data_IF_710890108561
#
_entry.id   IF_710890108561
#
_cell.length_a   1.000
_cell.length_b   1.000
_cell.length_c   1.000
_cell.angle_alpha   90.00
_cell.angle_beta   90.00
_cell.angle_gamma   90.00
#
_symmetry.space_group_name_H-M   'P 1'
#
loop_
_entity.id
_entity.type
_entity.pdbx_description
1 polymer ?
#
# COMPACT_ATOMS: atom_id res chain seq x y z
N UNK A 1 -3.82 3.95 23.87
CA UNK A 1 -4.16 4.84 22.80
C UNK A 1 -3.09 6.22 23.37
N UNK A 2 -2.50 6.41 24.64
CA UNK A 2 -1.66 6.94 24.71
C UNK A 2 0.11 6.96 24.66
N UNK A 3 0.70 5.98 24.33
CA UNK A 3 1.46 5.04 23.81
C UNK A 3 2.20 5.79 23.13
N UNK A 4 1.43 5.71 22.02
CA UNK A 4 1.92 5.42 20.07
C UNK A 4 1.82 6.74 19.99
N UNK A 5 1.13 7.88 20.92
CA UNK A 5 1.75 9.12 20.70
C UNK A 5 2.65 10.52 20.84
N UNK A 6 3.27 9.76 22.23
CA UNK A 6 4.29 9.74 23.30
C UNK A 6 5.66 9.54 21.38
N UNK A 7 5.50 8.38 21.31
CA UNK A 7 6.53 7.61 20.30
C UNK A 7 6.52 8.60 18.58
N UNK A 8 5.56 8.82 18.26
CA UNK A 8 5.56 9.71 16.98
C UNK A 8 6.01 11.21 17.37
N UNK A 9 5.28 11.62 18.50
CA UNK A 9 5.65 12.55 18.69
C UNK A 9 7.45 13.26 18.70
N UNK A 10 8.13 11.98 19.95
CA UNK A 10 9.68 12.26 20.25
C UNK A 10 10.62 11.79 18.67
N UNK A 11 9.80 10.97 17.71
CA UNK A 11 10.21 10.88 16.62
C UNK A 11 10.36 12.54 15.88
N UNK A 12 9.27 13.00 15.66
CA UNK A 12 9.45 13.89 15.15
C UNK A 12 9.89 15.42 15.68
N UNK A 13 10.07 15.20 17.26
CA UNK A 13 11.20 16.10 17.69
C UNK A 13 12.49 15.82 17.20
N UNK A 14 13.02 14.78 17.12
CA UNK A 14 14.16 14.32 16.93
C UNK A 14 14.39 14.79 15.75
N UNK A 15 13.74 14.34 14.86
CA UNK A 15 14.20 14.82 13.13
C UNK A 15 13.89 16.10 12.92
N UNK A 16 13.30 17.01 14.02
CA UNK A 16 13.51 18.80 13.59
C UNK A 16 14.70 19.20 14.19
N UNK A 17 14.80 18.56 15.33
CA UNK A 17 16.44 18.94 15.92
C UNK A 17 17.50 18.99 15.16
N UNK A 18 17.48 17.75 14.46
CA UNK A 18 18.31 17.05 13.37
C UNK A 18 18.80 18.31 12.44
N UNK A 19 17.55 18.83 11.59
CA UNK A 19 17.38 19.53 10.65
C UNK A 19 18.01 21.08 11.33
N UNK A 20 17.16 21.50 12.27
CA UNK A 20 17.85 22.47 12.84
C UNK A 20 18.94 22.58 13.55
N UNK A 21 20.19 21.76 13.78
CA UNK A 21 21.39 21.70 13.85
C UNK A 21 21.85 21.75 12.56
N UNK A 22 21.90 21.04 11.42
CA UNK A 22 22.25 21.55 10.54
C UNK A 22 22.19 23.10 9.30
N UNK A 23 21.19 23.62 9.98
CA UNK A 23 20.98 25.14 9.69
C UNK A 23 22.03 26.08 10.47
N UNK A 24 22.55 25.19 11.83
CA UNK A 24 23.35 26.27 12.59
C UNK A 24 24.74 26.26 12.47
N UNK A 25 25.20 24.95 12.08
CA UNK A 25 26.10 24.86 11.70
C UNK A 25 26.92 25.33 10.93
N UNK A 26 25.59 25.24 9.63
CA UNK A 26 26.45 26.14 8.31
C UNK A 26 26.95 27.70 8.67
N UNK A 27 26.70 28.48 10.01
CA UNK A 27 26.97 29.77 10.62
C UNK A 27 28.33 30.46 10.76
N UNK A 28 28.65 29.30 11.73
CA UNK A 28 29.92 29.52 12.82
C UNK A 28 31.38 28.24 12.40
N UNK A 29 31.16 27.62 11.38
CA UNK A 29 32.22 27.50 10.66
C UNK A 29 33.25 26.53 11.33
N UNK A 30 32.50 25.96 12.32
CA UNK A 30 32.54 24.70 12.91
C UNK A 30 31.66 23.48 12.94
N UNK A 31 32.69 22.70 11.72
CA UNK A 31 31.76 21.43 11.68
C UNK A 31 32.45 20.12 12.54
N UNK A 32 31.83 20.19 13.78
CA UNK A 32 31.40 19.36 14.55
C UNK A 32 30.51 18.29 14.36
N UNK A 33 30.84 17.09 13.17
CA UNK A 33 29.54 16.21 12.75
C UNK A 33 29.86 15.71 14.27
N UNK A 34 28.81 15.86 14.95
CA UNK A 34 28.20 14.55 15.54
C UNK A 34 27.54 13.77 15.04
N UNK A 35 27.91 13.14 14.73
CA UNK A 35 27.77 11.46 13.94
C UNK A 35 26.37 11.19 15.36
N UNK A 36 25.06 11.26 15.22
CA UNK A 36 24.15 10.51 15.91
C UNK A 36 24.28 9.53 15.81
N UNK A 37 25.14 8.85 16.56
CA UNK A 37 25.38 7.23 16.98
C UNK A 37 24.22 6.65 17.46
N UNK A 38 23.38 6.13 16.59
CA UNK A 38 22.53 5.07 17.04
C UNK A 38 20.94 5.38 16.99
N UNK A 39 20.32 6.45 15.91
CA UNK A 39 18.89 6.00 15.17
C UNK A 39 18.79 5.93 14.27
N UNK A 40 18.64 4.48 13.65
CA UNK A 40 18.30 3.83 12.73
C UNK A 40 16.62 4.25 12.44
N UNK A 41 16.79 4.71 11.15
CA UNK A 41 15.23 4.75 10.73
C UNK A 41 15.31 4.77 9.00
N UNK A 42 13.67 4.39 9.11
CA UNK A 42 13.57 3.75 7.54
C UNK A 42 11.95 5.04 7.08
N UNK A 43 12.10 5.53 6.03
CA UNK A 43 11.54 6.40 5.49
C UNK A 43 10.34 5.71 4.51
N UNK A 44 9.48 5.68 4.39
CA UNK A 44 8.60 5.19 2.92
C UNK A 44 8.10 6.41 2.03
N UNK A 45 8.10 5.70 0.66
CA UNK A 45 7.53 7.26 -0.27
C UNK A 45 5.76 7.52 0.11
N UNK A 46 5.32 5.90 0.57
CA UNK A 46 3.53 6.27 0.87
C UNK A 46 3.29 5.30 2.41
N UNK A 47 2.71 6.06 2.74
CA UNK A 47 2.53 5.69 4.39
C UNK A 47 0.72 4.47 4.00
N UNK A 48 0.45 4.89 3.37
CA UNK A 48 -1.04 4.78 2.66
C UNK A 48 -1.62 4.38 1.50
N UNK A 49 -2.00 3.50 0.49
CA UNK A 49 -1.95 2.89 -0.65
C UNK A 49 -3.58 2.03 -0.72
N UNK A 50 -4.59 2.65 -1.67
CA UNK A 50 -5.10 2.18 -1.93
C UNK A 50 -5.26 1.21 -3.27
N UNK A 51 -5.60 0.18 -3.55
CA UNK A 51 -5.05 -0.77 -5.09
C UNK A 51 -6.29 -1.64 -5.52
N UNK A 52 -6.37 -2.00 -6.91
CA UNK A 52 -8.06 -2.57 -7.23
C UNK A 52 -7.24 -4.27 -7.57
N UNK A 53 -7.55 -5.23 -7.08
CA UNK A 53 -7.37 -6.75 -7.32
C UNK A 53 -6.33 -6.58 -8.85
N UNK A 54 -5.31 -7.18 -8.52
CA UNK A 54 -4.14 -7.72 -9.61
C UNK A 54 -3.50 -6.30 -9.94
N UNK A 55 -3.55 -4.88 -9.47
CA UNK A 55 -2.58 -3.96 -9.48
C UNK A 55 -1.32 -4.01 -8.64
N UNK A 56 -0.35 -3.81 -9.13
CA UNK A 56 1.30 -3.71 -8.98
C UNK A 56 1.55 -2.20 -8.44
N UNK A 57 2.36 -2.17 -7.41
CA UNK A 57 2.56 -0.95 -7.00
C UNK A 57 4.30 -1.30 -5.89
N UNK A 58 5.04 -0.41 -6.58
CA UNK A 58 6.57 -0.20 -6.07
C UNK A 58 6.75 0.49 -4.90
N UNK A 59 6.76 0.09 -3.54
CA UNK A 59 6.74 0.81 -2.35
C UNK A 59 8.52 1.17 -1.84
N UNK A 60 9.07 2.78 -2.20
CA UNK A 60 10.46 2.81 -1.82
C UNK A 60 10.52 3.38 -0.66
N UNK A 61 11.58 2.80 0.26
CA UNK A 61 11.97 2.64 1.51
C UNK A 61 13.52 3.28 1.57
N UNK A 62 13.67 4.69 2.19
CA UNK A 62 14.93 5.01 2.34
C UNK A 62 15.42 4.73 3.50
N UNK A 63 16.44 4.19 3.91
CA UNK A 63 16.81 4.10 5.13
C UNK A 63 18.52 5.10 5.77
N UNK A 64 18.42 5.35 6.72
CA UNK A 64 19.72 5.80 7.17
C UNK A 64 20.65 5.26 7.33
N UNK A 65 21.06 4.03 7.11
CA UNK A 65 21.99 2.94 7.15
C UNK A 65 22.60 3.07 6.05
N UNK A 66 21.72 3.27 4.33
CA UNK A 66 21.92 2.86 3.16
C UNK A 66 21.97 1.49 2.64
N UNK A 67 21.29 0.33 3.81
CA UNK A 67 21.12 -1.07 3.63
C UNK A 67 19.70 -1.02 3.72
N UNK A 68 19.68 -1.78 2.19
CA UNK A 68 18.47 -2.43 2.24
C UNK A 68 17.62 -2.93 3.03
N UNK A 69 16.18 -2.58 3.21
CA UNK A 69 14.95 -2.71 4.34
C UNK A 69 14.68 -4.04 3.81
N UNK A 70 14.51 -5.03 5.08
CA UNK A 70 13.32 -6.21 4.45
C UNK A 70 11.92 -5.81 4.89
N UNK A 71 10.79 -6.08 3.49
CA UNK A 71 9.69 -5.61 3.49
C UNK A 71 9.01 -7.21 3.84
N UNK A 72 7.91 -7.11 4.39
CA UNK A 72 7.22 -8.12 4.99
C UNK A 72 5.53 -7.88 4.90
N UNK A 73 4.46 -8.33 4.56
CA UNK A 73 3.07 -8.41 4.89
C UNK A 73 2.68 -9.04 6.19
N UNK A 74 1.97 -8.15 6.63
CA UNK A 74 0.76 -8.55 8.00
C UNK A 74 -0.17 -9.99 6.97
N UNK A 75 -0.89 -9.61 5.96
CA UNK A 75 -1.49 -10.45 4.52
C UNK A 75 -1.01 -10.93 3.96
N UNK A 76 -0.26 -11.58 3.23
CA UNK A 76 -0.09 -11.51 2.00
C UNK A 76 -0.92 -12.09 0.85
N UNK A 77 -2.15 -12.71 1.76
CA UNK A 77 -3.20 -13.12 1.08
C UNK A 77 -4.19 -11.75 0.44
N UNK A 78 -4.21 -11.05 0.59
CA UNK A 78 -4.49 -9.87 0.44
C UNK A 78 -3.40 -8.66 -0.24
N UNK A 79 -2.74 -8.65 0.23
CA UNK A 79 -1.66 -8.02 -0.57
C UNK A 79 -0.07 -8.87 -0.02
N UNK A 80 0.96 -8.98 -1.27
CA UNK A 80 1.93 -9.86 -0.89
C UNK A 80 3.14 -8.44 -1.44
N UNK A 81 4.16 -8.18 -1.07
CA UNK A 81 5.35 -7.75 -0.86
C UNK A 81 6.46 -8.91 -1.28
N UNK A 82 7.44 -8.61 -2.16
CA UNK A 82 9.25 -8.78 -2.83
C UNK A 82 9.93 -8.27 -1.76
N UNK A 83 11.37 -8.89 -2.16
CA UNK A 83 12.33 -7.93 -1.43
C UNK A 83 12.67 -6.53 -2.27
N UNK A 84 11.92 -6.49 -3.31
CA UNK A 84 12.56 -5.13 -3.80
C UNK A 84 11.51 -4.16 -4.12
N UNK A 85 9.99 -4.24 -2.37
CA UNK A 85 9.26 -3.42 -1.93
C UNK A 85 7.88 -3.31 -3.21
N UNK A 86 8.06 -4.48 -4.36
CA UNK A 86 6.77 -4.67 -5.24
C UNK A 86 5.79 -5.36 -4.66
N UNK A 87 4.31 -4.33 -4.21
CA UNK A 87 3.38 -5.11 -3.50
C UNK A 87 2.52 -5.50 -5.03
N UNK A 88 1.77 -6.36 -4.67
CA UNK A 88 1.06 -7.18 -5.29
C UNK A 88 -0.51 -7.49 -4.48
N UNK A 89 -0.99 -6.39 -5.63
CA UNK A 89 -2.88 -6.62 -4.92
C UNK A 89 -3.74 -7.83 -5.08
N UNK A 90 -3.38 -8.99 -4.16
CA UNK A 90 -4.42 -10.36 -4.48
C UNK A 90 -6.06 -10.51 -4.35
N UNK A 91 -6.17 -9.79 -3.45
CA UNK A 91 -7.86 -9.93 -2.08
C UNK A 91 -8.11 -8.36 -1.53
N UNK A 92 -9.22 -8.33 -2.17
CA UNK A 92 -10.42 -7.03 -1.54
C UNK A 92 -9.55 -7.38 -0.22
N UNK A 93 -9.48 -6.51 0.71
CA UNK A 93 -9.11 -6.35 2.44
C UNK A 93 -8.01 -5.30 2.85
N UNK A 94 -7.44 -5.78 3.90
CA UNK A 94 -6.17 -4.39 4.43
C UNK A 94 -5.26 -5.26 4.87
N UNK A 95 -4.25 -4.83 3.92
CA UNK A 95 -2.73 -5.36 4.74
C UNK A 95 -1.41 -4.36 5.34
N UNK A 96 -0.76 -4.56 6.10
CA UNK A 96 -0.06 -3.46 6.46
C UNK A 96 1.58 -4.05 5.86
N UNK A 97 2.00 -3.31 4.92
CA UNK A 97 3.22 -3.41 4.77
C UNK A 97 4.68 -3.04 5.52
N UNK A 98 5.64 -3.69 5.63
CA UNK A 98 6.41 -2.89 6.61
C UNK A 98 7.73 -3.52 6.37
N UNK A 99 8.44 -2.34 5.92
CA UNK A 99 9.99 -2.22 5.88
C UNK A 99 10.96 -2.08 7.03
N UNK A 100 11.72 -2.75 7.45
CA UNK A 100 12.01 -3.26 8.54
C UNK A 100 14.14 -3.09 8.49
N UNK A 101 14.49 -2.10 9.17
CA UNK A 101 15.98 -2.28 9.59
C UNK A 101 16.78 -2.77 10.53
N UNK A 102 17.37 -3.08 11.55
CA UNK A 102 17.81 -3.79 12.85
C UNK A 102 17.28 -2.80 13.54
N UNK A 103 17.54 -1.75 13.85
CA UNK A 103 16.94 -0.89 14.88
C UNK A 103 16.19 0.58 14.09
N UNK A 104 15.05 -0.04 13.18
CA UNK A 104 14.34 1.04 12.39
C UNK A 104 13.02 0.33 11.37
N UNK A 105 11.79 0.56 11.24
CA UNK A 105 10.78 0.08 10.89
C UNK A 105 9.78 1.27 10.40
N UNK A 106 9.32 0.99 9.14
CA UNK A 106 8.00 1.79 8.92
C UNK A 106 7.12 1.24 7.83
N UNK A 107 5.75 1.12 8.36
CA UNK A 107 4.39 0.62 7.62
C UNK A 107 4.02 1.64 6.64
N UNK A 108 3.30 1.09 5.83
CA UNK A 108 2.33 1.06 4.43
C UNK A 108 1.12 0.14 4.62
N UNK A 109 -0.10 1.18 5.29
CA UNK A 109 -1.73 0.49 4.93
C UNK A 109 -1.47 0.36 3.67
N UNK A 110 -2.27 -0.95 3.08
CA UNK A 110 -2.40 -1.29 1.61
C UNK A 110 -4.07 -1.44 1.89
N UNK A 111 -4.70 -0.79 1.61
CA UNK A 111 -6.21 -1.43 1.18
C UNK A 111 -6.71 -1.81 -0.17
N UNK A 112 -6.98 -3.03 -0.59
CA UNK A 112 -7.22 -3.75 -1.71
C UNK A 112 -8.73 -3.89 -1.78
N UNK A 113 -9.49 -3.10 -3.12
CA UNK A 113 -10.82 -2.44 -3.06
C UNK A 113 -11.67 -3.60 -3.46
N UNK A 114 -12.51 -4.02 -2.99
CA UNK A 114 -13.67 -5.33 -3.79
C UNK A 114 -14.11 -5.22 -5.00
N UNK A 115 -13.97 -6.11 -6.06
CA UNK A 115 -13.85 -5.78 -7.15
C UNK A 115 -15.64 -5.37 -7.27
N UNK A 116 -16.43 -4.86 -8.28
CA UNK A 116 -18.09 -4.34 -8.08
C UNK A 116 -18.20 -4.93 -9.47
N UNK A 117 -19.46 -5.43 -9.56
CA UNK A 117 -19.64 -5.61 -11.23
C UNK A 117 -21.08 -4.85 -11.51
N UNK A 118 -20.93 -4.49 -12.12
CA UNK A 118 -22.18 -3.94 -13.00
C UNK A 118 -22.72 -3.97 -14.18
N UNK A 119 -24.28 -4.36 -14.00
CA UNK A 119 -25.09 -5.23 -15.33
C UNK A 119 -25.66 -3.74 -15.83
N UNK A 120 -25.62 -3.67 -17.28
CA UNK A 120 -26.52 -3.01 -17.59
C UNK A 120 -27.85 -3.26 -17.82
N UNK A 121 -28.70 -4.37 -17.23
CA UNK A 121 -30.05 -4.42 -17.05
C UNK A 121 -29.58 -5.64 -16.15
N UNK A 122 -31.01 -5.34 -14.64
CA UNK A 122 -30.93 -6.17 -13.74
C UNK A 122 -32.38 -7.51 -13.71
N UNK A 123 -32.51 -7.22 -14.72
CA UNK A 123 -33.92 -8.05 -15.41
C UNK A 123 -34.02 -7.57 -16.83
N UNK A 124 -34.28 -8.86 -17.42
CA UNK A 124 -34.75 -9.11 -19.10
C UNK A 124 -35.90 -9.96 -19.17
N UNK A 125 -37.13 -9.42 -19.85
CA UNK A 125 -37.92 -10.39 -20.45
C UNK A 125 -38.05 -10.24 -21.78
N UNK A 126 -38.01 -12.23 -22.11
CA UNK A 126 -37.80 -12.42 -23.42
C UNK A 126 -39.00 -12.94 -23.93
N UNK A 127 -39.96 -12.94 -25.19
CA UNK A 127 -40.76 -14.02 -25.80
C UNK A 127 -39.84 -15.02 -26.10
N UNK A 128 -40.51 -16.23 -26.27
CA UNK A 128 -39.27 -17.38 -27.18
C UNK A 128 -38.76 -16.98 -28.53
N UNK A 129 -38.05 -16.92 -28.93
CA UNK A 129 -37.54 -16.79 -30.31
C UNK A 129 -36.24 -15.54 -29.86
N UNK A 130 -36.65 -14.48 -29.02
CA UNK A 130 -36.02 -13.60 -29.16
C UNK A 130 -34.59 -13.47 -28.23
N UNK A 131 -33.41 -12.39 -28.74
CA UNK A 131 -32.44 -12.73 -28.00
C UNK A 131 -32.03 -10.99 -27.14
N UNK A 132 -31.49 -11.12 -26.24
CA UNK A 132 -30.80 -9.93 -25.74
C UNK A 132 -29.44 -9.63 -25.25
N UNK A 133 -28.98 -8.70 -25.32
CA UNK A 133 -27.39 -8.57 -25.15
C UNK A 133 -27.29 -8.10 -23.89
N UNK A 134 -26.53 -8.47 -22.57
CA UNK A 134 -26.34 -8.30 -21.62
C UNK A 134 -24.81 -8.13 -21.24
N UNK A 135 -24.70 -7.09 -21.04
CA UNK A 135 -23.56 -5.85 -20.85
C UNK A 135 -23.38 -5.91 -18.82
N UNK A 136 -22.00 -6.59 -18.94
CA UNK A 136 -21.39 -6.34 -17.62
C UNK A 136 -19.81 -5.84 -17.54
N UNK A 137 -19.62 -4.54 -16.46
CA UNK A 137 -18.22 -3.67 -16.29
C UNK A 137 -17.89 -4.87 -15.23
N UNK A 138 -16.82 -4.47 -15.20
CA UNK A 138 -16.09 -5.01 -13.68
C UNK A 138 -15.40 -3.44 -13.17
N UNK A 139 -15.42 -2.88 -11.90
CA UNK A 139 -14.57 -2.02 -11.41
C UNK A 139 -12.98 -2.04 -11.79
N UNK A 140 -12.45 -3.15 -11.94
CA UNK A 140 -11.24 -3.68 -12.04
C UNK A 140 -10.48 -3.49 -13.31
N UNK A 141 -12.03 -3.67 -14.37
CA UNK A 141 -11.56 -3.98 -15.83
C UNK A 141 -11.07 -5.43 -16.24
N UNK A 142 -11.06 -6.48 -15.34
CA UNK A 142 -11.76 -7.52 -15.47
C UNK A 142 -12.12 -8.41 -16.56
N UNK A 143 -12.31 -9.22 -17.51
CA UNK A 143 -13.05 -9.96 -18.33
C UNK A 143 -14.06 -10.44 -17.46
N UNK A 144 -15.80 -10.42 -17.82
CA UNK A 144 -16.73 -11.06 -17.32
C UNK A 144 -16.86 -12.43 -17.34
N UNK A 145 -17.14 -13.47 -17.10
CA UNK A 145 -17.49 -14.63 -17.83
C UNK A 145 -19.15 -14.97 -16.94
N UNK A 146 -20.39 -14.98 -17.88
CA UNK A 146 -21.30 -15.55 -18.13
C UNK A 146 -21.87 -17.00 -18.13
N UNK A 147 -22.71 -17.38 -17.39
CA UNK A 147 -23.39 -18.31 -17.38
C UNK A 147 -24.91 -18.49 -16.81
N UNK A 148 -25.86 -19.09 -17.67
CA UNK A 148 -27.14 -19.76 -17.12
C UNK A 148 -27.19 -20.72 -15.98
N UNK A 149 -28.05 -20.65 -14.92
CA UNK A 149 -28.43 -21.49 -14.39
C UNK A 149 -28.96 -22.79 -14.83
N UNK A 150 -29.69 -22.01 -15.90
CA UNK A 150 -30.71 -23.18 -16.82
C UNK A 150 -30.63 -22.81 -18.59
N UNK A 151 -29.27 -23.66 -18.79
CA UNK A 151 -28.86 -23.41 -20.01
C UNK A 151 -30.43 -23.69 -21.40
N UNK A 152 -31.10 -24.78 -20.82
CA UNK A 152 -32.46 -24.89 -21.45
C UNK A 152 -33.30 -23.57 -21.80
N UNK A 153 -33.49 -22.48 -20.71
CA UNK A 153 -34.06 -21.47 -21.43
C UNK A 153 -33.34 -20.67 -21.94
N UNK A 154 -32.03 -20.40 -21.35
CA UNK A 154 -31.23 -19.36 -22.30
C UNK A 154 -29.78 -19.87 -22.22
#
# INVERSE_FOLDING_TARGET
MLHTKKNFLKSALAVFCMVSMLLFSSYNGITTVYAASGYEYVLLTKYSKTMKIGDEYYLTAITSTGKKPKFSSSDSTVASVNTYGKITAKKAGNATITAKIANGEASCRVTVEKTVITLSQKFISLENGYTARLKAETSTGHPVTYKSARSSIA
#
